data_IF_714366513652
#
_entry.id   IF_714366513652
#
_cell.length_a   1.000
_cell.length_b   1.000
_cell.length_c   1.000
_cell.angle_alpha   90.00
_cell.angle_beta   90.00
_cell.angle_gamma   90.00
#
_symmetry.space_group_name_H-M   'P 1'
#
loop_
_entity.id
_entity.type
_entity.pdbx_description
1 polymer ?
#
# COMPACT_ATOMS: atom_id res chain seq x y z
N UNK A 1 -15.58 -21.46 -1.76
CA UNK A 1 -15.51 -19.76 -2.65
C UNK A 1 -13.88 -19.52 -1.80
N UNK A 2 -13.62 -19.38 -2.84
CA UNK A 2 -11.84 -18.74 -2.24
C UNK A 2 -12.05 -17.69 -1.34
N UNK A 3 -11.41 -17.07 -0.57
CA UNK A 3 -11.52 -15.82 0.15
C UNK A 3 -10.69 -15.25 0.06
N UNK A 4 -10.37 -13.66 -0.43
CA UNK A 4 -9.64 -13.12 -0.50
C UNK A 4 -9.43 -11.90 0.38
N UNK A 5 -8.36 -11.56 1.39
CA UNK A 5 -7.71 -10.58 1.50
C UNK A 5 -7.66 -8.84 0.93
N UNK A 6 -8.47 -8.33 0.74
CA UNK A 6 -8.02 -6.98 0.49
C UNK A 6 -7.78 -6.16 1.93
N UNK A 7 -6.60 -5.41 1.10
CA UNK A 7 -6.30 -4.72 2.16
C UNK A 7 -6.38 -2.93 2.03
N UNK A 8 -7.31 -2.04 3.20
CA UNK A 8 -8.16 -1.21 3.19
C UNK A 8 -7.30 0.09 2.57
N UNK A 9 -6.93 0.16 1.49
CA UNK A 9 -6.46 1.66 1.34
C UNK A 9 -6.92 1.87 -0.21
N UNK A 10 -6.51 2.92 -0.73
CA UNK A 10 -7.21 3.45 -1.85
C UNK A 10 -6.77 2.71 -3.21
N UNK A 11 -5.28 2.30 -2.67
CA UNK A 11 -4.79 1.84 -4.58
C UNK A 11 -5.26 0.21 -4.46
N UNK A 12 -5.79 -0.48 -3.73
CA UNK A 12 -6.32 -1.80 -3.49
C UNK A 12 -8.21 -1.55 -4.76
N UNK A 13 -8.58 -0.48 -4.34
CA UNK A 13 -9.75 -0.10 -5.09
C UNK A 13 -10.01 -0.72 -6.50
N UNK A 14 -9.17 -0.61 -7.31
CA UNK A 14 -8.60 -1.11 -8.93
C UNK A 14 -9.16 -2.48 -8.55
N UNK A 15 -8.15 -3.43 -7.85
CA UNK A 15 -8.24 -4.58 -8.17
C UNK A 15 -9.81 -5.08 -7.54
N UNK A 16 -10.24 -4.34 -6.67
CA UNK A 16 -11.89 -5.37 -5.89
C UNK A 16 -13.12 -4.59 -6.82
N UNK A 17 -13.35 -3.47 -7.57
CA UNK A 17 -14.36 -2.34 -7.93
C UNK A 17 -15.10 -3.45 -8.36
N UNK A 18 -14.79 -4.27 -9.93
CA UNK A 18 -15.69 -5.49 -10.40
C UNK A 18 -15.33 -6.83 -9.98
N UNK A 19 -14.34 -7.28 -9.19
CA UNK A 19 -14.16 -8.50 -8.73
C UNK A 19 -15.30 -9.37 -7.80
N UNK A 20 -15.64 -10.05 -8.65
CA UNK A 20 -16.54 -10.94 -8.00
C UNK A 20 -16.07 -12.35 -7.00
N UNK A 21 -15.37 -11.82 -5.99
CA UNK A 21 -14.70 -12.44 -4.94
C UNK A 21 -15.00 -12.33 -3.37
N UNK A 22 -15.10 -13.12 -2.41
CA UNK A 22 -15.42 -12.92 -1.28
C UNK A 22 -14.27 -12.27 -0.64
N UNK A 23 -14.03 -10.94 -0.23
CA UNK A 23 -13.29 -10.14 0.09
C UNK A 23 -13.17 -10.28 1.67
N UNK A 24 -12.61 -10.63 2.30
CA UNK A 24 -11.85 -10.11 3.51
C UNK A 24 -11.33 -8.28 3.77
N UNK A 25 -11.80 -7.85 4.18
CA UNK A 25 -10.71 -6.37 4.57
C UNK A 25 -9.96 -6.71 6.00
N UNK A 26 -8.43 -6.68 5.64
CA UNK A 26 -7.67 -6.28 6.74
C UNK A 26 -6.62 -5.46 6.59
N UNK A 27 -5.74 -5.00 7.50
CA UNK A 27 -4.33 -4.27 7.36
C UNK A 27 -3.31 -4.82 6.94
N UNK A 28 -2.28 -4.47 7.04
CA UNK A 28 -0.99 -5.31 5.81
C UNK A 28 -0.40 -6.64 7.17
N UNK A 29 -0.33 -6.47 8.11
CA UNK A 29 -0.13 -7.53 9.07
C UNK A 29 -1.28 -8.42 9.27
N UNK A 30 -2.57 -7.69 9.49
CA UNK A 30 -3.48 -9.10 9.85
C UNK A 30 -3.96 -9.73 8.16
N UNK A 31 -3.63 -9.19 7.59
CA UNK A 31 -3.97 -10.15 5.72
C UNK A 31 -2.54 -11.33 6.02
N UNK A 32 -1.50 -11.08 6.14
CA UNK A 32 -0.68 -12.21 6.57
C UNK A 32 -1.03 -13.51 7.49
N UNK A 33 -1.63 -13.00 8.75
CA UNK A 33 -1.75 -13.76 9.95
C UNK A 33 -3.44 -14.50 9.26
N UNK A 34 -4.06 -13.98 8.59
CA UNK A 34 -5.56 -14.77 7.75
C UNK A 34 -5.23 -15.42 7.05
N UNK A 35 -3.97 -15.66 6.47
CA UNK A 35 -3.72 -16.30 5.59
C UNK A 35 -2.97 -17.68 5.90
N UNK A 36 -2.30 -17.51 7.11
CA UNK A 36 -1.27 -18.48 7.88
C UNK A 36 -2.48 -19.53 8.30
N UNK A 37 -3.11 -18.35 9.23
CA UNK A 37 -4.34 -19.04 9.90
C UNK A 37 -5.43 -20.13 9.30
N UNK A 38 -5.47 -19.65 7.98
CA UNK A 38 -6.60 -20.60 7.15
C UNK A 38 -7.64 -19.61 7.05
N UNK A 39 -8.24 -18.70 7.48
CA UNK A 39 -9.32 -17.74 7.50
C UNK A 39 -9.16 -17.31 5.98
N UNK A 40 -8.45 -17.02 4.94
CA UNK A 40 -8.49 -16.50 4.15
C UNK A 40 -7.38 -17.56 2.77
N UNK A 41 -7.83 -17.54 1.68
CA UNK A 41 -6.80 -18.59 0.67
C UNK A 41 -6.18 -17.65 0.15
N UNK A 42 -6.27 -16.54 -0.45
CA UNK A 42 -5.46 -15.38 -1.01
C UNK A 42 -5.45 -13.91 -0.61
N UNK A 43 -4.49 -13.12 -1.10
CA UNK A 43 -4.27 -11.92 -0.18
C UNK A 43 -2.97 -11.16 -0.74
N UNK A 44 -3.01 -10.45 -0.18
CA UNK A 44 -1.87 -8.91 -0.54
C UNK A 44 -1.31 -9.01 0.62
N UNK A 45 0.00 -9.10 0.71
CA UNK A 45 0.69 -9.00 1.81
C UNK A 45 2.00 -8.48 1.48
N UNK A 46 2.48 -7.00 1.95
CA UNK A 46 3.83 -6.69 2.18
C UNK A 46 5.13 -7.68 2.04
N UNK A 47 5.75 -7.12 0.82
CA UNK A 47 6.82 -8.07 0.23
C UNK A 47 7.59 -8.43 1.05
N UNK A 48 8.31 -7.70 1.81
CA UNK A 48 9.46 -8.29 3.08
C UNK A 48 8.29 -9.46 3.65
N UNK A 49 7.37 -9.51 4.47
CA UNK A 49 6.71 -10.22 5.41
C UNK A 49 6.12 -11.41 4.20
N UNK A 50 6.10 -11.13 3.37
CA UNK A 50 5.78 -12.27 2.19
C UNK A 50 7.03 -13.42 2.28
N UNK A 51 8.22 -12.62 2.19
CA UNK A 51 9.29 -13.10 1.99
C UNK A 51 10.33 -13.80 3.60
N UNK A 52 9.58 -13.07 4.56
CA UNK A 52 9.60 -13.38 5.40
C UNK A 52 9.37 -14.48 6.06
N UNK A 53 8.18 -14.70 6.01
CA UNK A 53 7.19 -16.13 5.86
C UNK A 53 7.16 -17.16 4.59
N UNK A 54 8.20 -16.98 4.16
CA UNK A 54 8.51 -17.54 2.86
C UNK A 54 6.81 -18.26 2.00
N UNK A 55 5.68 -17.75 1.88
CA UNK A 55 4.55 -17.68 1.37
C UNK A 55 4.87 -17.70 -0.05
N UNK A 56 3.90 -18.52 -0.26
CA UNK A 56 3.93 -18.76 -2.02
C UNK A 56 3.19 -17.63 -2.71
N UNK A 57 3.99 -16.82 -3.77
CA UNK A 57 3.60 -15.61 -4.34
C UNK A 57 3.06 -16.22 -5.44
N UNK A 58 1.99 -15.88 -6.08
CA UNK A 58 1.04 -15.57 -6.97
C UNK A 58 1.70 -14.40 -8.16
N UNK A 59 2.82 -14.69 -8.82
CA UNK A 59 2.82 -13.78 -9.84
C UNK A 59 2.54 -12.91 -11.21
N UNK A 60 1.06 -12.56 -11.02
CA UNK A 60 0.11 -12.33 -11.80
C UNK A 60 -0.24 -10.68 -11.64
N UNK A 61 -0.52 -10.45 -10.07
CA UNK A 61 -0.70 -9.01 -9.82
C UNK A 61 0.05 -8.70 -8.50
N UNK A 62 0.43 -7.30 -8.37
CA UNK A 62 1.74 -6.95 -7.41
C UNK A 62 1.08 -5.25 -6.95
N UNK A 63 1.22 -4.48 -6.25
CA UNK A 63 1.01 -3.13 -5.64
C UNK A 63 2.55 -2.93 -6.04
N UNK A 64 2.96 -1.98 -6.88
CA UNK A 64 4.18 -1.61 -7.23
C UNK A 64 3.93 -0.48 -7.56
N UNK A 65 5.33 0.79 -7.60
CA UNK A 65 5.47 1.70 -7.98
C UNK A 65 6.75 1.89 -9.33
N UNK A 66 6.63 2.69 -10.34
CA UNK A 66 7.99 2.83 -11.05
C UNK A 66 8.23 4.53 -10.92
N UNK A 67 8.92 4.58 -9.92
CA UNK A 67 8.76 5.89 -9.80
C UNK A 67 7.85 7.16 -8.89
N UNK A 68 7.69 8.31 -9.03
CA UNK A 68 7.03 8.87 -7.74
C UNK A 68 6.12 8.08 -7.03
N UNK A 69 5.62 8.38 -6.02
CA UNK A 69 4.65 8.00 -5.59
C UNK A 69 3.97 8.85 -4.24
N UNK A 70 2.63 9.59 -4.76
CA UNK A 70 1.86 10.37 -4.05
C UNK A 70 1.60 9.31 -2.51
N UNK A 71 1.51 8.27 -2.59
CA UNK A 71 0.94 7.89 -1.31
C UNK A 71 1.89 7.36 -0.69
N UNK A 72 3.28 7.63 -0.86
CA UNK A 72 4.13 6.83 0.49
C UNK A 72 5.49 8.11 0.63
N UNK A 73 5.48 8.97 1.48
CA UNK A 73 6.10 10.13 1.35
C UNK A 73 6.33 10.69 3.26
N UNK A 74 7.55 10.55 3.03
CA UNK A 74 8.46 11.30 4.69
C UNK A 74 7.97 12.88 4.27
N UNK A 75 6.79 13.19 5.39
CA UNK A 75 6.16 14.53 5.02
C UNK A 75 7.38 15.53 6.01
N UNK A 76 7.51 16.95 5.91
CA UNK A 76 8.10 17.36 6.75
C UNK A 76 7.63 17.67 8.07
N UNK A 77 8.13 17.96 8.99
CA UNK A 77 7.91 18.15 10.70
C UNK A 77 8.74 19.17 10.86
N UNK A 78 7.98 19.60 11.95
CA UNK A 78 8.81 20.84 12.80
C UNK A 78 10.17 20.46 13.87
N UNK A 79 9.56 19.31 14.36
CA UNK A 79 10.76 19.04 15.50
C UNK A 79 12.62 18.61 14.64
N UNK A 80 12.63 17.19 15.50
CA UNK A 80 13.85 16.91 15.66
C UNK A 80 13.40 15.42 14.94
N UNK A 81 14.63 14.59 14.25
CA UNK A 81 14.40 12.93 13.86
C UNK A 81 13.11 12.60 13.46
N UNK A 82 13.18 12.00 12.87
CA UNK A 82 12.24 10.88 11.86
C UNK A 82 11.70 9.96 12.59
N UNK A 83 10.13 10.07 12.00
CA UNK A 83 8.71 9.15 13.08
C UNK A 83 7.96 8.61 12.16
N UNK A 84 7.56 7.04 11.88
CA UNK A 84 6.36 6.69 11.02
C UNK A 84 5.82 5.90 12.32
N UNK A 85 4.65 5.80 11.15
CA UNK A 85 3.32 4.75 12.66
C UNK A 85 3.88 2.90 12.20
N UNK A 86 4.53 2.77 11.31
CA UNK A 86 5.31 1.37 11.53
C UNK A 86 6.45 1.67 10.88
N UNK A 87 7.87 0.94 11.55
CA UNK A 87 9.35 0.98 11.17
C UNK A 87 9.39 0.21 10.30
N UNK A 88 8.18 -1.03 10.11
CA UNK A 88 8.65 -2.28 9.21
C UNK A 88 8.19 -2.50 8.05
N UNK A 89 7.47 -0.89 7.57
CA UNK A 89 6.69 -0.87 6.28
C UNK A 89 8.24 -0.72 5.23
N UNK A 90 7.42 -1.12 4.38
CA UNK A 90 8.63 -1.69 2.93
C UNK A 90 9.23 0.14 2.35
N UNK A 91 8.28 0.86 2.77
CA UNK A 91 8.59 2.38 2.76
C UNK A 91 9.73 2.47 3.83
N UNK A 92 9.67 2.29 4.97
CA UNK A 92 10.66 2.39 6.25
C UNK A 92 12.19 2.17 5.86
N UNK A 93 11.66 0.65 5.42
CA UNK A 93 12.91 -0.25 5.11
C UNK A 93 13.67 0.23 4.39
N UNK A 94 13.29 0.97 3.24
CA UNK A 94 13.88 1.49 1.86
C UNK A 94 14.40 2.94 2.19
N UNK A 95 13.76 3.73 2.68
CA UNK A 95 14.53 5.09 3.49
C UNK A 95 15.63 4.62 4.47
N UNK A 96 15.40 3.83 5.51
CA UNK A 96 16.79 3.34 5.86
C UNK A 96 17.75 2.74 5.11
N UNK A 97 17.63 1.37 4.60
CA UNK A 97 18.53 1.43 3.68
C UNK A 97 19.21 2.15 2.46
N UNK A 98 18.31 2.78 1.87
CA UNK A 98 18.97 3.85 0.74
C UNK A 98 19.65 5.68 1.30
N UNK A 99 19.01 5.66 2.63
CA UNK A 99 19.09 6.97 3.01
C UNK A 99 19.94 6.91 4.55
N UNK A 100 20.15 5.82 5.17
CA UNK A 100 20.53 5.77 6.30
C UNK A 100 19.32 6.26 6.98
N UNK A 101 17.76 6.40 6.94
CA UNK A 101 16.68 7.04 7.85
C UNK A 101 16.66 6.17 8.98
N UNK A 102 16.42 6.49 9.97
CA UNK A 102 15.96 5.56 11.51
C UNK A 102 14.72 6.61 12.25
N UNK A 103 13.10 5.25 11.98
CA UNK A 103 12.03 6.14 12.62
C UNK A 103 11.68 5.17 13.84
N UNK A 104 10.98 6.92 14.96
CA UNK A 104 10.79 6.15 15.84
C UNK A 104 9.38 5.92 15.48
N UNK A 105 8.47 5.00 16.44
CA UNK A 105 7.33 4.91 16.11
C UNK A 105 6.59 5.31 16.62
N UNK A 106 5.24 6.09 15.71
CA UNK A 106 4.37 7.04 16.35
C UNK A 106 2.95 6.48 16.14
N UNK A 107 1.92 6.68 16.33
CA UNK A 107 0.86 6.42 16.25
C UNK A 107 -0.38 7.26 15.42
N UNK A 108 -0.20 8.59 16.03
CA UNK A 108 -0.59 9.83 14.96
C UNK A 108 0.40 10.57 14.66
N UNK A 109 0.03 10.37 12.59
CA UNK A 109 1.23 10.61 11.86
C UNK A 109 1.09 12.59 12.08
N UNK A 110 0.23 12.72 12.12
CA UNK A 110 -0.46 14.27 12.34
C UNK A 110 0.01 14.95 13.51
N UNK A 111 -0.01 14.20 14.98
CA UNK A 111 0.44 14.87 15.75
C UNK A 111 2.03 14.85 15.90
N UNK A 112 2.57 14.15 15.33
CA UNK A 112 4.39 13.97 15.11
C UNK A 112 4.70 14.40 14.07
N UNK A 113 3.80 15.49 13.40
CA UNK A 113 4.95 16.38 12.42
C UNK A 113 5.20 17.57 13.48
N UNK A 114 4.61 17.95 14.56
CA UNK A 114 4.94 18.89 15.53
C UNK A 114 6.35 18.82 16.09
N UNK A 115 6.53 17.15 16.32
CA UNK A 115 7.26 16.75 16.64
C UNK A 115 8.74 15.90 16.48
N UNK A 116 8.62 15.76 15.03
CA UNK A 116 9.34 14.86 14.52
C UNK A 116 9.52 15.85 13.29
N UNK A 117 11.36 15.88 13.03
CA UNK A 117 11.75 16.65 11.86
C UNK A 117 11.25 16.32 10.54
N UNK A 118 10.68 15.18 9.87
CA UNK A 118 10.43 14.03 9.08
C UNK A 118 9.50 12.82 9.54
N UNK A 119 8.31 12.91 8.94
CA UNK A 119 7.25 11.76 9.42
C UNK A 119 6.74 11.27 7.57
N UNK A 120 7.29 9.69 8.18
CA UNK A 120 6.78 8.88 6.97
C UNK A 120 5.72 8.49 7.22
N UNK A 121 4.53 8.92 6.23
CA UNK A 121 3.36 8.15 6.17
C UNK A 121 3.16 7.66 4.83
N UNK A 122 2.01 6.40 4.94
CA UNK A 122 1.83 5.84 3.44
C UNK A 122 0.46 5.59 3.66
N UNK A 123 -0.10 5.14 2.26
CA UNK A 123 -1.43 5.14 2.20
C UNK A 123 -2.79 6.07 2.05
N UNK A 124 -3.49 6.00 3.10
CA UNK A 124 -4.76 7.43 2.61
C UNK A 124 -4.09 8.29 3.21
N UNK A 125 -3.76 8.26 4.49
CA UNK A 125 -3.43 9.48 4.75
C UNK A 125 -2.19 10.09 4.33
N UNK A 126 -1.48 9.83 4.02
CA UNK A 126 -0.23 10.38 2.53
C UNK A 126 -1.13 11.37 1.94
N UNK A 127 -2.15 10.57 0.86
CA UNK A 127 -2.88 11.18 0.52
C UNK A 127 -3.49 12.53 0.84
N UNK A 128 -4.11 12.45 2.06
CA UNK A 128 -5.05 13.19 3.24
C UNK A 128 -4.11 14.60 3.24
N UNK A 129 -2.89 14.09 3.37
CA UNK A 129 -1.54 15.28 4.47
C UNK A 129 -1.15 15.86 2.34
N UNK A 130 -0.90 15.41 1.32
CA UNK A 130 -0.57 15.75 0.25
C UNK A 130 -1.72 16.64 0.17
N UNK A 131 -2.94 16.92 -0.28
CA UNK A 131 -4.64 17.08 -0.36
C UNK A 131 -4.15 17.97 0.02
N UNK A 132 -3.96 18.47 1.51
CA UNK A 132 -3.64 19.55 2.45
C UNK A 132 -2.74 20.81 2.25
N UNK A 133 -1.86 20.13 1.40
CA UNK A 133 -0.72 20.71 1.05
C UNK A 133 0.59 20.65 1.50
N UNK A 134 1.03 19.38 2.63
CA UNK A 134 1.53 19.33 3.67
C UNK A 134 3.16 19.01 2.69
N UNK A 135 4.00 19.79 3.26
CA UNK A 135 5.74 19.98 2.36
C UNK A 135 5.92 18.33 2.81
N UNK A 136 6.63 17.91 1.67
CA UNK A 136 7.44 16.12 1.94
C UNK A 136 9.18 16.54 1.96
N UNK A 137 10.24 16.24 2.45
CA UNK A 137 10.92 15.53 2.12
C UNK A 137 11.45 14.68 1.15
N UNK A 138 11.22 13.83 1.26
CA UNK A 138 11.30 12.71 -0.14
C UNK A 138 10.09 12.00 -0.29
N UNK A 139 10.01 11.48 -1.73
CA UNK A 139 9.23 10.66 -1.89
C UNK A 139 9.92 9.01 -1.87
N UNK A 140 9.22 8.31 -1.21
CA UNK A 140 9.95 6.94 -1.33
C UNK A 140 9.89 6.06 -2.76
N UNK A 141 8.98 5.98 -3.76
CA UNK A 141 8.75 5.87 -5.16
C UNK A 141 9.98 6.69 -5.76
N UNK A 142 10.32 8.01 -5.79
CA UNK A 142 10.85 8.75 -6.49
C UNK A 142 12.46 8.34 -5.99
N UNK A 143 13.07 8.02 -4.90
CA UNK A 143 13.97 8.16 -3.73
C UNK A 143 14.83 6.59 -4.60
N UNK A 144 13.89 5.32 -4.18
CA UNK A 144 14.25 4.38 -4.53
C UNK A 144 14.35 4.13 -6.41
N UNK A 145 13.78 4.78 -7.36
CA UNK A 145 13.59 4.84 -8.41
C UNK A 145 15.17 5.40 -9.24
N UNK A 146 15.52 6.86 -8.53
CA UNK A 146 16.79 7.09 -8.46
C UNK A 146 18.03 6.48 -8.05
N UNK A 147 17.64 5.70 -6.80
CA UNK A 147 19.28 5.00 -6.36
C UNK A 147 18.92 3.01 -6.56
N UNK A 148 17.95 2.69 -7.33
CA UNK A 148 17.58 1.23 -7.61
C UNK A 148 17.57 1.00 -8.97
N UNK A 149 16.98 2.08 -9.74
CA UNK A 149 16.22 1.71 -10.99
C UNK A 149 15.69 0.58 -11.48
N UNK A 150 14.51 0.40 -10.80
CA UNK A 150 13.71 -0.73 -10.43
C UNK A 150 12.87 -0.39 -10.02
N UNK A 151 11.64 -1.42 -10.15
CA UNK A 151 9.61 -1.07 -9.82
C UNK A 151 10.38 -1.46 -7.98
N UNK A 152 9.67 -0.59 -7.30
CA UNK A 152 9.48 -1.10 -5.81
C UNK A 152 8.08 -1.25 -5.83
N UNK A 153 8.05 -2.78 -5.11
CA UNK A 153 7.19 -3.43 -4.82
C UNK A 153 6.78 -3.23 -3.37
N UNK A 154 5.64 -3.25 -2.83
CA UNK A 154 4.84 -2.81 -1.62
C UNK A 154 4.93 -3.71 -0.99
N UNK A 155 3.62 -4.62 -1.90
CA UNK A 155 2.54 -5.42 -1.63
C UNK A 155 2.93 -6.34 -3.15
N UNK A 156 2.66 -8.10 -2.68
CA UNK A 156 2.39 -8.99 -3.44
C UNK A 156 1.28 -10.10 -3.24
N UNK A 157 0.49 -10.49 -4.45
CA UNK A 157 -0.21 -11.46 -4.06
C UNK A 157 0.05 -13.00 -3.79
N UNK A 158 -0.41 -13.41 -2.58
CA UNK A 158 0.42 -14.60 -2.04
C UNK A 158 -0.76 -15.68 -1.53
N UNK A 159 -0.62 -16.78 -1.73
CA UNK A 159 -1.53 -18.00 -1.88
C UNK A 159 -1.21 -18.77 -0.25
N UNK A 160 -2.60 -19.18 0.39
CA UNK A 160 -2.45 -20.18 1.59
C UNK A 160 -1.55 -21.50 1.17
N UNK A 161 -1.18 -21.90 1.64
CA UNK A 161 -0.32 -23.29 1.33
C UNK A 161 -1.40 -23.85 1.53
N UNK A 162 -1.31 -25.13 0.57
CA UNK A 162 -2.40 -25.58 -0.69
C UNK A 162 -4.06 -25.20 -0.53
N UNK A 163 -3.86 -24.15 -1.01
CA UNK A 163 -5.37 -23.26 -1.58
C UNK A 163 -5.33 -23.91 -2.82
N UNK A 164 -6.87 -24.23 -3.44
CA UNK A 164 -6.95 -24.65 -4.68
C UNK A 164 -7.97 -23.59 -5.56
N UNK A 165 -8.35 -23.66 -6.46
CA UNK A 165 -9.59 -22.71 -7.36
C UNK A 165 -9.25 -21.74 -7.51
N UNK A 166 -7.82 -21.07 -7.23
CA UNK A 166 -7.53 -19.34 -6.77
C UNK A 166 -7.53 -18.72 -8.31
N UNK A 167 -7.35 -19.65 -9.13
CA UNK A 167 -7.21 -18.76 -10.66
C UNK A 167 -8.52 -18.15 -11.38
N UNK A 168 -9.38 -18.24 -10.95
CA UNK A 168 -10.98 -17.50 -11.00
C UNK A 168 -10.90 -16.54 -9.94
N UNK A 169 -10.49 -16.42 -9.02
CA UNK A 169 -10.35 -15.27 -8.14
C UNK A 169 -9.43 -14.17 -8.66
N UNK A 170 -8.57 -14.68 -8.84
CA UNK A 170 -7.28 -14.31 -9.62
C UNK A 170 -7.82 -13.58 -10.64
N UNK A 171 -8.34 -13.91 -12.11
CA UNK A 171 -8.95 -13.39 -13.11
C UNK A 171 -9.82 -12.52 -13.25
N UNK A 172 -10.82 -12.44 -11.72
CA UNK A 172 -11.70 -11.19 -11.64
C UNK A 172 -11.28 -10.11 -11.10
N UNK A 173 -10.33 -10.55 -9.99
CA UNK A 173 -9.49 -9.34 -10.22
C UNK A 173 -8.47 -9.00 -11.22
N UNK A 174 -8.23 -9.34 -11.82
CA UNK A 174 -7.06 -9.03 -12.98
C UNK A 174 -8.24 -7.95 -14.22
N UNK A 175 -9.67 -8.40 -14.38
CA UNK A 175 -10.65 -7.81 -15.21
C UNK A 175 -11.28 -6.73 -14.35
N UNK A 176 -10.92 -6.74 -13.22
CA UNK A 176 -11.50 -5.16 -12.47
C UNK A 176 -10.46 -4.37 -12.53
N UNK A 177 -9.37 -4.54 -12.97
CA UNK A 177 -7.98 -4.06 -13.11
C UNK A 177 -8.25 -3.13 -14.55
N UNK A 178 -8.32 -4.38 -15.43
CA UNK A 178 -8.49 -4.00 -16.76
C UNK A 178 -9.90 -2.67 -17.16
N UNK A 179 -11.04 -3.18 -16.19
CA UNK A 179 -12.24 -2.31 -16.45
C UNK A 179 -11.46 -0.91 -15.62
N UNK A 180 -11.13 -1.08 -14.72
CA UNK A 180 -10.75 0.66 -13.70
C UNK A 180 -9.93 0.83 -15.10
N UNK A 181 -8.69 0.90 -15.46
CA UNK A 181 -8.02 1.52 -16.77
C UNK A 181 -9.11 1.99 -17.84
N UNK A 182 -9.86 1.36 -18.37
CA UNK A 182 -10.75 1.70 -19.41
C UNK A 182 -11.98 3.05 -18.84
N UNK A 183 -12.47 2.77 -17.47
CA UNK A 183 -13.26 3.53 -16.91
C UNK A 183 -12.76 3.81 -15.32
N UNK A 184 -12.24 4.49 -15.32
CA UNK A 184 -11.46 4.94 -13.99
C UNK A 184 -12.64 6.10 -12.77
N UNK A 185 -13.33 7.14 -13.88
CA UNK A 185 -14.05 7.68 -13.07
C UNK A 185 -15.04 7.38 -12.05
N UNK A 186 -15.68 6.23 -11.44
CA UNK A 186 -16.33 5.90 -10.70
C UNK A 186 -15.92 4.70 -9.46
N UNK A 187 -14.65 5.12 -9.71
CA UNK A 187 -13.45 4.56 -8.63
C UNK A 187 -12.92 5.85 -8.12
N UNK A 188 -12.60 6.27 -9.10
CA UNK A 188 -12.07 7.86 -8.46
C UNK A 188 -13.11 8.99 -7.72
N UNK A 189 -13.85 8.92 -8.06
CA UNK A 189 -14.99 9.25 -7.73
C UNK A 189 -15.21 8.89 -5.92
N UNK A 190 -15.65 7.52 -5.93
CA UNK A 190 -15.72 6.76 -5.07
C UNK A 190 -14.63 7.15 -3.49
N UNK A 191 -13.24 6.96 -4.46
CA UNK A 191 -12.39 7.09 -3.12
C UNK A 191 -12.03 8.73 -2.71
N UNK A 192 -12.25 9.69 -3.73
CA UNK A 192 -12.49 11.25 -3.27
C UNK A 192 -13.35 11.25 -2.75
N UNK A 193 -14.59 10.51 -2.51
CA UNK A 193 -15.60 11.23 -1.46
C UNK A 193 -15.03 9.98 0.03
N UNK A 194 -14.88 9.06 -0.23
CA UNK A 194 -14.18 8.20 1.24
C UNK A 194 -12.92 8.38 1.92
N UNK A 195 -11.85 9.65 0.97
CA UNK A 195 -11.19 9.95 1.85
C UNK A 195 -11.60 11.35 2.27
N UNK A 196 -12.40 12.24 1.70
CA UNK A 196 -12.80 13.50 1.89
C UNK A 196 -11.62 14.53 1.19
N UNK A 197 -10.88 14.33 -0.22
CA UNK A 197 -9.91 15.00 -0.58
C UNK A 197 -10.24 15.08 -2.35
N UNK A 198 -9.76 15.94 -3.02
CA UNK A 198 -9.84 16.61 -4.22
C UNK A 198 -9.79 15.26 -5.41
N UNK A 199 -10.70 15.04 -6.37
CA UNK A 199 -10.78 14.31 -7.41
C UNK A 199 -9.56 14.49 -8.30
N UNK A 200 -9.29 15.45 -8.44
CA UNK A 200 -8.09 15.66 -9.03
C UNK A 200 -6.38 14.89 -8.21
N UNK A 201 -6.36 14.82 -7.04
CA UNK A 201 -5.73 13.96 -6.67
C UNK A 201 -5.46 12.59 -6.68
N UNK A 202 -6.92 12.14 -6.37
CA UNK A 202 -6.76 10.68 -6.75
C UNK A 202 -6.65 10.44 -8.28
N UNK A 203 -6.80 11.12 -9.16
CA UNK A 203 -6.29 10.89 -10.68
C UNK A 203 -4.96 11.20 -11.10
N UNK A 204 -4.24 11.83 -10.19
CA UNK A 204 -2.60 11.42 -10.59
C UNK A 204 -2.10 9.82 -9.82
#
# INVERSE_FOLDING_TARGET
VVRVVRIRYAHSEPLFWRAKVEAVEAGNLESARLLAGGAADLGFVPITLAAELGMPIVPRLAIYSVGPIISARLFKGRGEGFCAVSETTVSALALNKLLGLSFRRVEDPWAALEKCGGVLVVGDEALRMVDRGVPHLADVGEVWHERVGTPLFFAVLVARPGAEGLEEAVREMENSVAYFYENPAPVVEAVAKRLGISRRLVEE
#
